data_IF_915217782745
#
_entry.id   IF_915217782745
#
_cell.length_a   1.000
_cell.length_b   1.000
_cell.length_c   1.000
_cell.angle_alpha   90.00
_cell.angle_beta   90.00
_cell.angle_gamma   90.00
#
_symmetry.space_group_name_H-M   'P 1'
#
loop_
_entity.id
_entity.type
_entity.pdbx_description
1 polymer ?
#
# COMPACT_ATOMS: atom_id res chain seq x y z
N UNK A 1 20.53 2.02 -14.80
CA UNK A 1 20.65 3.57 -14.24
C UNK A 1 22.12 3.95 -14.45
N UNK A 2 21.82 5.31 -15.05
CA UNK A 2 23.34 6.37 -15.26
C UNK A 2 24.05 6.72 -13.97
N UNK A 3 24.94 6.83 -14.27
CA UNK A 3 25.72 6.74 -12.84
C UNK A 3 25.88 7.60 -12.16
N UNK A 4 24.80 9.21 -12.35
CA UNK A 4 24.82 9.79 -11.55
C UNK A 4 23.47 10.12 -10.70
N UNK A 5 22.68 9.34 -11.06
CA UNK A 5 21.11 9.03 -10.68
C UNK A 5 21.53 7.33 -9.57
N UNK A 6 22.86 6.96 -9.79
CA UNK A 6 23.09 5.53 -9.41
C UNK A 6 22.88 5.88 -7.30
N UNK A 7 23.39 6.62 -6.50
CA UNK A 7 23.29 7.05 -4.80
C UNK A 7 21.32 7.13 -4.65
N UNK A 8 20.88 8.07 -5.44
CA UNK A 8 19.56 8.08 -5.53
C UNK A 8 18.68 7.09 -5.61
N UNK A 9 19.19 6.68 -6.36
CA UNK A 9 18.16 4.95 -6.48
C UNK A 9 18.63 3.99 -5.39
N UNK A 10 19.61 3.84 -4.93
CA UNK A 10 20.24 3.02 -3.76
C UNK A 10 19.58 3.53 -2.48
N UNK A 11 19.29 4.88 -2.56
CA UNK A 11 19.06 5.18 -1.19
C UNK A 11 17.14 5.25 -1.59
N UNK A 12 16.95 5.18 -2.52
CA UNK A 12 15.31 5.13 -3.12
C UNK A 12 14.98 3.52 -2.35
N UNK A 13 15.94 3.01 -2.96
CA UNK A 13 15.75 1.30 -2.78
C UNK A 13 16.06 0.73 -1.49
N UNK A 14 16.87 1.45 -0.72
CA UNK A 14 17.14 1.37 0.97
C UNK A 14 15.61 1.74 1.49
N UNK A 15 15.15 2.93 1.60
CA UNK A 15 14.08 3.16 2.24
C UNK A 15 12.43 2.55 1.72
N UNK A 16 12.62 2.08 0.38
CA UNK A 16 11.49 0.89 0.28
C UNK A 16 11.75 -0.16 0.93
N UNK A 17 13.29 -1.01 0.76
CA UNK A 17 13.01 -1.79 1.55
C UNK A 17 12.47 -1.79 3.20
N UNK A 18 12.98 -0.64 4.02
CA UNK A 18 12.44 -0.29 5.21
C UNK A 18 10.63 -0.29 5.30
N UNK A 19 10.50 0.22 4.30
CA UNK A 19 9.03 0.35 4.45
C UNK A 19 8.20 -0.50 4.19
N UNK A 20 8.48 -1.82 3.38
CA UNK A 20 8.11 -3.04 3.29
C UNK A 20 8.23 -3.84 3.62
N UNK A 21 9.29 -3.79 4.94
CA UNK A 21 9.28 -4.48 6.28
C UNK A 21 8.43 -4.96 7.22
N UNK A 22 8.29 -2.96 7.49
CA UNK A 22 7.31 -2.44 8.79
C UNK A 22 5.98 -3.03 8.04
N UNK A 23 5.66 -3.06 6.90
CA UNK A 23 4.09 -3.01 6.29
C UNK A 23 4.05 -4.41 6.35
N UNK A 24 4.92 -5.46 6.11
CA UNK A 24 5.12 -6.96 5.87
C UNK A 24 4.65 -7.68 7.87
N UNK A 25 5.77 -6.84 8.50
CA UNK A 25 4.94 -6.91 10.00
C UNK A 25 3.45 -6.82 10.11
N UNK A 26 3.01 -6.01 10.12
CA UNK A 26 1.77 -5.47 10.23
C UNK A 26 1.08 -6.61 9.14
N UNK A 27 1.10 -6.54 8.05
CA UNK A 27 0.24 -7.71 7.46
C UNK A 27 0.43 -9.08 8.08
N UNK A 28 1.31 -9.41 8.79
CA UNK A 28 1.34 -10.98 9.32
C UNK A 28 0.67 -10.74 10.65
N UNK A 29 1.02 -9.57 11.19
CA UNK A 29 0.31 -9.35 12.40
C UNK A 29 -1.54 -9.42 12.59
N UNK A 30 -2.04 -9.17 11.00
CA UNK A 30 -3.29 -9.48 10.67
C UNK A 30 -4.11 -7.79 10.33
N UNK A 31 -3.23 -7.05 10.08
CA UNK A 31 -3.59 -5.66 9.53
C UNK A 31 -4.02 -5.93 8.33
N UNK A 32 -5.56 -4.78 7.80
CA UNK A 32 -5.71 -4.83 6.87
C UNK A 32 -5.15 -3.96 5.73
N UNK A 33 -4.64 -4.40 4.58
CA UNK A 33 -3.81 -3.41 3.74
C UNK A 33 -4.62 -2.36 3.26
N UNK A 34 -6.22 -2.12 3.38
CA UNK A 34 -6.95 -1.30 3.07
C UNK A 34 -6.57 0.24 4.05
N UNK A 35 -6.15 -0.23 5.40
CA UNK A 35 -6.65 0.23 6.80
C UNK A 35 -5.06 1.35 6.81
N UNK A 36 -3.78 -0.07 6.70
CA UNK A 36 -2.82 0.29 6.58
C UNK A 36 -2.41 1.59 5.50
N UNK A 37 -3.00 1.83 4.22
CA UNK A 37 -2.48 2.39 3.18
C UNK A 37 -3.79 3.96 3.55
N UNK A 38 -4.76 3.98 4.67
CA UNK A 38 -6.03 4.53 4.34
C UNK A 38 -6.72 4.73 2.46
N UNK A 39 -6.89 3.76 2.23
CA UNK A 39 -7.63 3.44 1.15
C UNK A 39 -8.84 2.97 1.20
N UNK A 40 -9.68 2.86 2.57
CA UNK A 40 -10.90 2.74 2.45
C UNK A 40 -11.74 4.72 2.18
N UNK A 41 -11.19 5.24 2.42
CA UNK A 41 -11.46 7.11 2.35
C UNK A 41 -10.85 7.07 0.46
N UNK A 42 -9.93 6.79 -0.36
CA UNK A 42 -10.13 6.86 -1.48
C UNK A 42 -11.08 5.82 -2.13
N UNK A 43 -11.44 4.54 -1.61
CA UNK A 43 -12.58 3.66 -2.12
C UNK A 43 -13.63 4.60 -2.32
N UNK A 44 -14.39 5.54 -1.39
CA UNK A 44 -15.40 5.98 -0.86
C UNK A 44 -15.43 7.55 -1.68
N UNK A 45 -14.18 7.86 -1.97
CA UNK A 45 -14.47 9.26 -2.74
C UNK A 45 -14.19 9.01 -4.25
N UNK A 46 -13.74 7.99 -4.90
CA UNK A 46 -14.00 6.91 -5.84
C UNK A 46 -15.64 6.24 -6.54
N UNK A 47 -16.38 6.52 -5.48
CA UNK A 47 -17.52 5.95 -5.82
C UNK A 47 -17.53 4.71 -5.43
N UNK A 48 -16.97 4.32 -4.81
CA UNK A 48 -17.00 2.53 -4.47
C UNK A 48 -18.15 1.92 -3.67
N UNK A 49 -19.01 1.13 -3.46
CA UNK A 49 -20.06 0.45 -2.98
C UNK A 49 -19.84 -0.97 -2.66
N UNK A 50 -20.15 -0.97 -0.94
CA UNK A 50 -20.14 -2.69 -0.53
C UNK A 50 -20.98 -3.44 -0.32
N UNK A 51 -21.35 -4.19 -1.01
CA UNK A 51 -22.32 -4.80 -1.05
C UNK A 51 -22.45 -6.05 -0.60
N UNK A 52 -23.93 -6.80 0.13
CA UNK A 52 -23.54 -7.90 1.00
C UNK A 52 -23.64 -9.27 0.05
N UNK A 53 -24.02 -8.90 -0.78
CA UNK A 53 -24.28 -9.89 -2.25
C UNK A 53 -24.54 -9.72 -3.52
N UNK A 54 -24.24 -10.42 -4.33
CA UNK A 54 -24.01 -10.52 -5.61
C UNK A 54 -25.49 -9.77 -6.16
N UNK A 55 -26.68 -10.41 -4.92
CA UNK A 55 -27.75 -10.12 -5.57
C UNK A 55 -28.16 -8.76 -5.40
N UNK A 56 -27.54 -7.99 -4.94
CA UNK A 56 -27.94 -6.48 -4.65
C UNK A 56 -27.37 -5.40 -5.69
N UNK A 57 -27.28 -5.84 -6.43
CA UNK A 57 -26.53 -5.07 -7.71
C UNK A 57 -27.37 -4.81 -9.03
#
# INVERSE_FOLDING_TARGET
MPRAEAEAALDASRARLAREETTRERLRSGELGVDIYALRRTLADLGVEYVDSADDL
#
